data_IF_219215610425
#
_entry.id   IF_219215610425
#
_cell.length_a   1.000
_cell.length_b   1.000
_cell.length_c   1.000
_cell.angle_alpha   90.00
_cell.angle_beta   90.00
_cell.angle_gamma   90.00
#
_symmetry.space_group_name_H-M   'P 1'
#
loop_
_entity.id
_entity.type
_entity.pdbx_description
1 polymer ?
#
# COMPACT_ATOMS: atom_id res chain seq x y z
N UNK A 1 4.10 -2.02 -8.65
CA UNK A 1 3.00 -1.13 -7.58
C UNK A 1 2.80 -0.09 -8.34
N UNK A 2 1.90 0.57 -8.17
CA UNK A 2 1.30 1.90 -8.49
C UNK A 2 1.14 3.16 -7.53
N UNK A 3 1.54 3.69 -7.55
CA UNK A 3 1.40 4.77 -6.47
C UNK A 3 0.22 6.17 -7.39
N UNK A 4 -0.90 6.30 -6.76
CA UNK A 4 -1.38 7.36 -7.10
C UNK A 4 -1.49 8.51 -6.71
N UNK A 5 -1.95 9.56 -6.59
CA UNK A 5 -2.21 10.70 -5.62
C UNK A 5 -3.74 10.82 -5.42
N UNK A 6 -4.76 11.12 -4.56
CA UNK A 6 -6.08 10.62 -4.55
C UNK A 6 -6.51 12.16 -4.82
N UNK A 7 -5.76 13.46 -4.93
CA UNK A 7 -6.00 14.70 -5.33
C UNK A 7 -6.07 15.03 -6.02
N UNK A 8 -5.39 14.87 -6.67
CA UNK A 8 -4.74 15.77 -8.16
C UNK A 8 -4.68 14.36 -9.50
N UNK A 9 -5.21 13.15 -8.88
CA UNK A 9 -4.92 12.01 -9.88
C UNK A 9 -3.78 11.98 -10.75
N UNK A 10 -2.49 12.04 -10.25
CA UNK A 10 -1.31 12.36 -10.56
C UNK A 10 -0.85 10.58 -10.10
N UNK A 11 -0.69 10.18 -11.19
CA UNK A 11 -0.25 8.56 -11.05
C UNK A 11 1.81 9.03 -11.11
N UNK A 12 2.35 8.77 -9.86
CA UNK A 12 3.47 9.16 -8.90
C UNK A 12 4.84 8.36 -10.04
N UNK A 13 3.94 7.06 -9.82
CA UNK A 13 5.58 6.24 -10.28
C UNK A 13 4.47 4.70 -10.63
N UNK A 14 5.12 4.15 -11.84
CA UNK A 14 4.39 2.47 -12.31
C UNK A 14 5.68 2.04 -12.16
N UNK A 15 5.74 1.26 -11.15
CA UNK A 15 6.64 0.12 -10.94
C UNK A 15 6.31 -1.24 -11.26
N UNK A 16 7.03 -1.95 -12.21
CA UNK A 16 6.92 -3.39 -12.98
C UNK A 16 8.51 -3.61 -13.04
N UNK A 17 8.75 -4.41 -11.36
CA UNK A 17 10.24 -4.94 -11.43
C UNK A 17 10.07 -5.99 -10.21
N UNK A 18 11.46 -6.56 -9.87
CA UNK A 18 11.39 -7.90 -9.38
C UNK A 18 11.02 -7.96 -8.21
N UNK A 19 10.72 -9.28 -7.89
CA UNK A 19 9.82 -10.02 -6.92
C UNK A 19 10.60 -9.65 -5.68
N UNK A 20 11.45 -9.10 -5.24
CA UNK A 20 11.76 -8.46 -3.99
C UNK A 20 11.63 -7.77 -3.07
N UNK A 21 11.53 -8.14 -1.82
CA UNK A 21 11.15 -7.02 -0.76
C UNK A 21 11.96 -6.04 -0.28
N UNK A 22 13.66 -6.29 -1.00
CA UNK A 22 14.31 -4.58 -0.78
C UNK A 22 14.13 -3.99 -1.64
N UNK A 23 13.65 -4.38 -3.35
CA UNK A 23 13.52 -3.53 -4.40
C UNK A 23 12.42 -2.46 -4.01
N UNK A 24 11.23 -3.37 -3.44
CA UNK A 24 10.17 -2.36 -3.01
C UNK A 24 10.30 -1.81 -1.78
N UNK A 25 11.07 -1.92 -1.10
CA UNK A 25 11.28 -0.89 -0.04
C UNK A 25 12.24 0.19 -0.12
N UNK A 26 13.16 0.24 -1.44
CA UNK A 26 14.14 1.00 -1.65
C UNK A 26 13.30 2.07 -2.85
N UNK A 27 12.21 1.42 -3.69
CA UNK A 27 11.49 2.38 -4.44
C UNK A 27 10.77 3.19 -3.54
N UNK A 28 9.81 2.66 -2.31
CA UNK A 28 9.21 3.46 -1.32
C UNK A 28 9.79 4.42 -0.78
N UNK A 29 11.22 4.35 -0.10
CA UNK A 29 12.27 5.09 0.71
C UNK A 29 11.93 6.08 -0.96
N UNK A 30 12.67 5.80 -1.99
CA UNK A 30 12.75 6.36 -2.86
C UNK A 30 11.83 7.59 -3.33
N UNK A 31 10.83 7.14 -3.49
CA UNK A 31 9.25 8.01 -3.70
C UNK A 31 8.82 8.44 -2.53
N UNK A 32 8.73 7.99 -1.12
CA UNK A 32 8.80 9.29 0.09
C UNK A 32 9.96 10.15 0.08
N UNK A 33 11.23 10.33 -0.20
CA UNK A 33 12.06 11.09 -0.07
C UNK A 33 11.73 12.26 -1.46
N UNK A 34 11.19 11.91 -2.60
CA UNK A 34 11.12 12.48 -3.66
C UNK A 34 9.81 13.04 -3.33
N UNK A 35 8.89 12.83 -2.52
CA UNK A 35 8.00 13.56 -2.09
C UNK A 35 7.75 14.58 -0.98
N UNK A 36 7.15 15.64 -1.05
CA UNK A 36 6.86 16.34 -0.22
C UNK A 36 5.97 16.11 1.05
N UNK A 37 6.75 16.27 2.47
CA UNK A 37 6.08 15.45 3.46
C UNK A 37 4.95 16.57 3.98
N UNK A 38 4.91 17.62 3.19
CA UNK A 38 3.48 18.23 3.59
C UNK A 38 2.00 17.91 2.76
N UNK A 39 2.42 16.98 2.25
CA UNK A 39 1.40 16.15 1.01
C UNK A 39 1.09 14.96 1.76
N UNK A 40 -0.22 14.98 1.30
CA UNK A 40 -1.19 13.40 2.09
C UNK A 40 -0.68 12.03 1.73
N UNK A 41 -0.14 11.03 1.84
CA UNK A 41 0.35 10.10 1.31
C UNK A 41 -0.71 9.58 0.52
N UNK A 42 -0.13 9.20 -1.05
CA UNK A 42 -0.80 8.84 -2.11
C UNK A 42 -1.44 7.40 -1.94
N UNK A 43 -2.26 6.62 -2.62
CA UNK A 43 -2.67 5.64 -2.62
C UNK A 43 -1.69 4.55 -3.73
N UNK A 44 -1.23 3.72 -2.43
CA UNK A 44 -0.52 2.70 -2.91
C UNK A 44 -1.64 1.56 -3.61
N UNK A 45 -1.40 0.94 -4.61
CA UNK A 45 -2.19 -0.21 -5.53
C UNK A 45 -1.02 -1.40 -5.97
N UNK A 46 -1.34 -2.12 -5.51
CA UNK A 46 0.00 -3.70 -6.10
C UNK A 46 -1.32 -4.65 -7.23
N UNK A 47 -0.40 -5.73 -7.88
CA UNK A 47 -1.18 -6.56 -8.29
C UNK A 47 -0.91 -7.94 -6.74
N UNK A 48 -1.92 -8.84 -6.61
CA UNK A 48 -1.87 -9.87 -5.70
C UNK A 48 -0.49 -10.17 -5.29
N UNK A 49 0.42 -9.81 -4.19
CA UNK A 49 1.74 -9.83 -3.74
C UNK A 49 1.80 -9.07 -2.63
N UNK A 50 1.99 -10.25 -1.41
CA UNK A 50 2.15 -10.20 -0.10
C UNK A 50 3.31 -9.10 0.47
N UNK A 51 4.41 -9.15 -0.37
CA UNK A 51 5.74 -8.39 -0.09
C UNK A 51 5.69 -7.23 0.08
N UNK A 52 4.80 -6.54 -0.66
CA UNK A 52 4.48 -4.64 -0.89
C UNK A 52 3.80 -4.66 0.54
N UNK A 53 3.32 -5.48 0.97
CA UNK A 53 2.33 -4.78 2.78
C UNK A 53 3.20 -4.63 3.34
N UNK A 54 4.84 -5.45 3.42
CA UNK A 54 5.68 -6.01 4.15
C UNK A 54 6.66 -4.65 4.05
N UNK A 55 7.10 -4.45 2.35
CA UNK A 55 7.58 -2.94 2.39
C UNK A 55 6.88 -1.95 2.79
N UNK A 56 5.95 -1.50 2.84
CA UNK A 56 5.25 -0.13 2.93
C UNK A 56 4.84 -0.62 4.89
N UNK A 57 4.90 -1.39 5.58
CA UNK A 57 5.33 -1.28 6.96
C UNK A 57 6.82 -0.92 7.43
N UNK A 58 7.58 -1.37 6.37
CA UNK A 58 9.08 -0.88 6.37
C UNK A 58 9.34 -0.03 6.73
N UNK A 59 8.88 1.19 5.49
CA UNK A 59 8.98 2.25 4.93
C UNK A 59 8.71 3.46 5.75
N UNK A 60 6.98 2.91 5.89
CA UNK A 60 5.91 3.96 6.75
C UNK A 60 5.63 3.30 7.74
N UNK A 61 5.85 2.46 8.14
CA UNK A 61 4.87 2.39 9.55
C UNK A 61 5.86 2.67 10.45
N UNK A 62 4.92 3.13 11.66
CA UNK A 62 5.29 3.40 12.90
C UNK A 62 5.41 2.50 13.99
N UNK A 63 6.44 2.98 14.46
CA UNK A 63 6.71 2.37 16.04
C UNK A 63 5.60 2.50 17.00
N UNK A 64 4.73 1.71 17.30
CA UNK A 64 3.86 1.83 17.97
C UNK A 64 3.99 1.00 19.09
N UNK A 65 4.20 1.38 20.64
CA UNK A 65 4.35 0.71 22.10
C UNK A 65 2.92 0.58 22.60
N UNK A 66 2.71 -0.51 22.80
CA UNK A 66 0.93 -0.67 23.25
C UNK A 66 1.07 -0.46 24.79
N UNK A 67 0.35 0.55 25.31
CA UNK A 67 -0.02 0.59 26.78
C UNK A 67 0.16 -0.48 27.67
N UNK A 68 0.79 -0.59 28.58
CA UNK A 68 1.66 -1.63 29.41
C UNK A 68 0.25 -1.67 30.29
N UNK A 69 -0.59 -2.40 30.12
CA UNK A 69 -1.76 -2.56 31.31
C UNK A 69 -1.29 -3.49 32.76
N UNK A 70 0.24 -3.25 32.70
CA UNK A 70 0.42 -3.60 34.13
C UNK A 70 0.80 -4.97 34.78
N UNK A 71 -0.17 -6.26 33.49
CA UNK A 71 -0.19 -7.70 34.21
C UNK A 71 0.79 -7.87 32.64
N UNK A 72 2.18 -8.76 33.02
CA UNK A 72 2.88 -9.47 32.69
C UNK A 72 4.17 -8.49 31.92
N UNK A 73 4.89 -9.29 30.84
CA UNK A 73 6.19 -8.79 30.18
C UNK A 73 5.29 -7.83 29.78
N UNK A 74 6.19 -6.31 29.58
CA UNK A 74 5.70 -5.48 28.21
C UNK A 74 5.85 -5.65 27.26
N UNK A 75 4.77 -5.61 26.65
CA UNK A 75 4.47 -6.28 25.06
C UNK A 75 5.71 -5.39 24.28
N UNK A 76 6.31 -6.21 23.20
CA UNK A 76 7.31 -5.46 22.49
C UNK A 76 6.56 -4.41 21.23
N UNK A 77 7.37 -3.53 21.11
CA UNK A 77 6.93 -2.22 20.02
C UNK A 77 6.65 -3.21 18.97
N UNK A 78 5.60 -2.73 18.28
CA UNK A 78 5.24 -3.33 16.67
C UNK A 78 5.15 -2.60 15.78
N UNK A 79 5.97 -2.38 14.92
CA UNK A 79 5.59 -1.71 13.36
C UNK A 79 3.91 -1.61 13.33
N UNK A 80 3.53 -0.92 13.45
CA UNK A 80 1.94 -0.34 12.67
C UNK A 80 1.86 0.48 11.47
N UNK A 81 1.12 0.17 10.10
CA UNK A 81 0.57 0.78 9.49
C UNK A 81 0.26 2.12 10.01
N UNK A 82 0.73 3.49 9.35
CA UNK A 82 -0.21 4.77 9.59
C UNK A 82 -1.45 4.73 9.35
N UNK A 83 -2.36 5.41 10.41
CA UNK A 83 -3.77 5.44 9.88
C UNK A 83 -3.71 6.46 8.28
N UNK A 84 -2.89 7.43 7.93
CA UNK A 84 -2.36 8.06 6.64
C UNK A 84 -2.17 7.11 5.52
N UNK A 85 -1.57 5.86 5.83
CA UNK A 85 -1.36 4.91 4.56
C UNK A 85 -2.25 4.27 4.31
N UNK A 86 -2.82 4.94 2.58
CA UNK A 86 -3.87 3.54 1.79
C UNK A 86 -3.04 2.87 0.94
N UNK A 87 -3.41 1.26 1.29
CA UNK A 87 -2.94 0.51 0.16
C UNK A 87 -3.92 -0.52 -0.04
N UNK A 88 -4.38 -1.13 -1.50
CA UNK A 88 -5.19 -1.56 -1.57
C UNK A 88 -4.38 -2.66 -2.76
N UNK A 89 -4.65 -4.01 -2.94
CA UNK A 89 -4.54 -5.20 -3.96
C UNK A 89 -5.38 -5.70 -4.99
N UNK A 90 -5.14 -5.32 -6.01
CA UNK A 90 -5.94 -6.02 -6.78
C UNK A 90 -5.36 -7.32 -7.54
N UNK A 91 -6.65 -8.05 -7.51
CA UNK A 91 -6.51 -9.51 -7.20
C UNK A 91 -7.10 -9.91 -8.73
N UNK A 92 -6.56 -10.32 -9.83
CA UNK A 92 -7.50 -10.50 -10.97
C UNK A 92 -7.25 -12.19 -10.93
N UNK A 93 -8.53 -12.60 -11.13
CA UNK A 93 -8.79 -13.77 -11.72
C UNK A 93 -9.36 -14.10 -12.75
N UNK A 94 -8.10 -14.83 -13.69
CA UNK A 94 -8.16 -15.56 -14.88
C UNK A 94 -8.99 -17.09 -14.94
N UNK A 95 -9.66 -16.77 -15.79
CA UNK A 95 -10.33 -18.67 -16.00
C UNK A 95 -9.28 -18.64 -17.87
N UNK A 96 -8.62 -19.54 -17.72
CA UNK A 96 -8.17 -19.62 -19.41
C UNK A 96 -7.13 -18.44 -19.40
N UNK A 97 -7.13 -17.93 -20.80
CA UNK A 97 -6.71 -16.64 -21.49
C UNK A 97 -7.36 -15.48 -20.88
N UNK A 98 -8.20 -15.67 -20.27
CA UNK A 98 -9.28 -14.17 -20.11
C UNK A 98 -9.32 -14.28 -19.06
N UNK A 99 -9.44 -12.55 -18.20
CA UNK A 99 -9.58 -12.11 -17.11
C UNK A 99 -11.46 -12.22 -16.96
N UNK A 100 -11.58 -13.05 -15.99
CA UNK A 100 -13.37 -13.13 -15.14
C UNK A 100 -13.49 -12.34 -14.48
N UNK A 101 -12.83 -11.84 -13.62
CA UNK A 101 -12.91 -11.31 -12.47
C UNK A 101 -12.02 -10.43 -11.70
N UNK A 102 -12.08 -9.34 -11.06
CA UNK A 102 -11.02 -8.42 -11.19
C UNK A 102 -11.42 -7.28 -9.52
N UNK A 103 -10.90 -8.73 -8.18
CA UNK A 103 -11.31 -8.11 -6.83
C UNK A 103 -10.24 -7.20 -6.10
N UNK A 104 -10.61 -6.44 -5.71
CA UNK A 104 -9.81 -5.24 -4.88
C UNK A 104 -10.19 -5.63 -3.48
N UNK A 105 -8.66 -5.52 -2.66
CA UNK A 105 -8.78 -6.29 -1.29
C UNK A 105 -7.73 -4.80 -0.46
N UNK A 106 -9.10 -4.11 0.03
CA UNK A 106 -7.62 -3.42 0.87
C UNK A 106 -7.03 -3.53 1.75
N UNK A 107 -5.71 -3.51 2.25
CA UNK A 107 -4.87 -4.03 2.96
C UNK A 107 -4.81 -2.64 4.19
N UNK A 108 -4.29 -1.34 4.44
CA UNK A 108 -3.89 -0.51 4.94
C UNK A 108 -4.86 1.00 4.17
N UNK A 109 -5.25 1.55 4.88
CA UNK A 109 -5.87 2.67 5.14
C UNK A 109 -7.65 2.80 4.91
N UNK A 110 -7.95 3.62 4.55
CA UNK A 110 -9.69 4.16 4.40
C UNK A 110 -10.10 3.71 3.32
N UNK A 111 -11.04 2.70 3.17
CA UNK A 111 -11.42 1.66 2.62
C UNK A 111 -12.19 2.41 1.19
N UNK A 112 -12.65 3.74 1.52
CA UNK A 112 -13.69 4.66 0.57
C UNK A 112 -12.57 4.92 -0.33
N UNK A 113 -11.42 5.24 0.05
CA UNK A 113 -10.87 6.15 -0.40
C UNK A 113 -10.02 5.14 -1.38
N UNK A 114 -9.17 4.16 -1.10
CA UNK A 114 -9.06 3.03 -1.81
C UNK A 114 -9.30 2.30 -2.91
N UNK A 115 -10.86 2.02 -2.28
CA UNK A 115 -11.64 1.74 -3.51
C UNK A 115 -11.87 2.47 -4.58
N UNK A 116 -11.93 3.74 -4.36
CA UNK A 116 -12.20 4.95 -5.56
C UNK A 116 -11.05 4.96 -6.09
N UNK A 117 -9.27 4.66 -6.12
CA UNK A 117 -8.84 4.90 -6.39
C UNK A 117 -8.52 3.90 -7.10
N UNK A 118 -9.05 2.72 -6.92
CA UNK A 118 -9.21 0.83 -7.11
C UNK A 118 -9.84 1.30 -8.75
N UNK A 119 -11.62 1.55 -8.15
CA UNK A 119 -11.80 1.93 -9.14
C UNK A 119 -12.16 2.71 -10.44
N UNK A 120 -10.76 3.42 -10.52
CA UNK A 120 -9.98 4.64 -11.46
C UNK A 120 -9.49 3.29 -12.32
N UNK A 121 -8.54 2.86 -11.79
CA UNK A 121 -7.52 1.91 -11.98
C UNK A 121 -8.06 1.12 -13.01
N UNK A 122 -9.24 0.47 -12.97
CA UNK A 122 -10.00 -0.70 -14.08
C UNK A 122 -11.17 -0.23 -14.74
N UNK A 123 -10.77 1.68 -14.92
CA UNK A 123 -11.82 1.67 -16.11
C UNK A 123 -10.43 2.02 -17.07
N UNK A 124 -10.23 0.97 -17.49
CA UNK A 124 -9.46 0.89 -19.11
C UNK A 124 -10.75 -0.02 -20.36
N UNK A 125 -11.53 1.40 -20.67
CA UNK A 125 -12.42 0.57 -21.62
C UNK A 125 -12.54 1.50 -22.83
#
# INVERSE_FOLDING_TARGET
>A
MVAQEAKTKLVTSYHVGGRALEDAVELLAEMESRRDKSTELPVFTSDDWDAYKNALVEVYGVEEQPEYKGRGRPPNPKKVPPPDLKYGQVVKYREGDEVTDVKKRVVFGNEEEVLSALKLAGKQH
#
